data_IF_730482323504
#
_entry.id   IF_730482323504
#
_cell.length_a   1.000
_cell.length_b   1.000
_cell.length_c   1.000
_cell.angle_alpha   90.00
_cell.angle_beta   90.00
_cell.angle_gamma   90.00
#
_symmetry.space_group_name_H-M   'P 1'
#
loop_
_entity.id
_entity.type
_entity.pdbx_description
1 polymer ?
#
# COMPACT_ATOMS: atom_id res chain seq x y z
N UNK A 1 14.09 -14.43 -0.09
CA UNK A 1 13.00 -14.60 -1.06
C UNK A 1 11.93 -14.78 -0.01
N UNK A 2 10.92 -13.73 0.10
CA UNK A 2 10.05 -13.80 0.67
C UNK A 2 8.93 -14.73 0.57
N UNK A 3 8.30 -15.65 2.23
CA UNK A 3 7.51 -16.86 2.43
C UNK A 3 6.45 -16.31 1.90
N UNK A 4 5.91 -16.52 0.54
CA UNK A 4 4.94 -16.05 -0.14
C UNK A 4 3.73 -17.21 0.27
N UNK A 5 4.26 -18.47 0.72
CA UNK A 5 2.97 -19.43 1.19
C UNK A 5 2.26 -19.64 2.01
N UNK A 6 2.79 -18.19 3.34
CA UNK A 6 1.85 -18.16 4.71
C UNK A 6 0.70 -17.10 4.28
N UNK A 7 0.69 -16.43 2.79
CA UNK A 7 -0.39 -15.48 2.27
C UNK A 7 -1.36 -16.13 1.07
N UNK A 8 -0.65 -17.44 0.55
CA UNK A 8 -1.44 -17.80 -0.60
C UNK A 8 -1.47 -19.02 -0.58
N UNK A 9 -1.45 -19.87 0.67
CA UNK A 9 -1.54 -21.00 0.79
C UNK A 9 -2.59 -21.57 2.10
N UNK A 10 -3.94 -21.69 2.07
CA UNK A 10 -4.40 -22.48 2.93
C UNK A 10 -5.83 -21.83 2.80
N UNK A 11 -6.98 -22.87 3.35
CA UNK A 11 -8.18 -22.68 2.78
C UNK A 11 -9.05 -21.72 4.20
N UNK A 12 -8.38 -21.32 4.64
CA UNK A 12 -9.11 -20.14 6.07
C UNK A 12 -8.89 -18.87 5.31
N UNK A 13 -9.64 -18.10 5.60
CA UNK A 13 -9.75 -16.69 5.02
C UNK A 13 -8.23 -16.51 6.02
N UNK A 14 -7.86 -15.14 5.27
CA UNK A 14 -6.62 -14.48 6.32
C UNK A 14 -7.10 -13.29 6.83
N UNK A 15 -6.71 -13.47 7.93
CA UNK A 15 -6.77 -11.86 8.72
C UNK A 15 -6.01 -11.24 8.85
N UNK A 16 -6.73 -9.61 9.05
CA UNK A 16 -5.67 -8.08 8.85
C UNK A 16 -4.22 -8.48 9.56
N UNK A 17 -4.39 -9.04 10.44
CA UNK A 17 -3.28 -9.10 11.56
C UNK A 17 -2.05 -10.24 10.72
N UNK A 18 -2.29 -11.22 10.27
CA UNK A 18 -1.77 -12.14 9.94
C UNK A 18 -1.01 -11.42 8.36
N UNK A 19 -1.87 -10.54 7.64
CA UNK A 19 -1.38 -10.16 6.42
C UNK A 19 -0.52 -8.88 6.88
N UNK A 20 -0.65 -8.21 7.74
CA UNK A 20 0.28 -7.03 7.89
C UNK A 20 1.64 -7.45 8.77
N UNK A 21 1.58 -8.15 9.75
CA UNK A 21 2.70 -9.00 10.11
C UNK A 21 3.54 -9.93 9.40
N UNK A 22 2.70 -10.49 8.16
CA UNK A 22 3.65 -10.98 7.07
C UNK A 22 4.06 -10.08 6.22
N UNK A 23 3.40 -8.70 5.47
CA UNK A 23 3.90 -7.95 4.96
C UNK A 23 5.22 -6.80 6.01
N UNK A 24 4.92 -6.12 6.68
CA UNK A 24 6.56 -6.14 7.47
C UNK A 24 7.31 -6.88 7.52
N UNK A 25 7.22 -7.73 8.04
CA UNK A 25 8.50 -9.00 7.55
C UNK A 25 9.05 -8.84 6.61
N UNK A 26 8.31 -9.16 5.56
CA UNK A 26 8.61 -8.94 3.96
C UNK A 26 9.36 -7.74 3.53
N UNK A 27 8.84 -6.64 4.02
CA UNK A 27 9.81 -5.55 3.62
C UNK A 27 10.92 -5.33 4.44
N UNK A 28 10.77 -5.80 5.49
CA UNK A 28 11.91 -5.55 6.45
C UNK A 28 12.95 -6.67 5.61
N UNK A 29 13.18 -7.73 5.15
CA UNK A 29 13.53 -8.74 4.86
C UNK A 29 14.06 -8.39 3.34
N UNK A 30 13.17 -7.20 2.28
CA UNK A 30 13.87 -6.88 0.92
C UNK A 30 14.83 -5.99 1.37
N UNK A 31 14.75 -4.89 2.20
CA UNK A 31 15.59 -4.15 2.51
C UNK A 31 17.01 -4.68 3.23
N UNK A 32 16.94 -5.68 4.23
CA UNK A 32 17.99 -6.49 4.58
C UNK A 32 18.63 -7.02 3.19
N UNK A 33 18.54 -7.71 2.59
CA UNK A 33 18.78 -7.97 1.27
C UNK A 33 19.15 -6.50 0.27
N UNK A 34 18.68 -5.88 0.01
CA UNK A 34 18.65 -4.49 -0.53
C UNK A 34 18.91 -3.68 0.24
N UNK A 35 19.90 -2.93 0.36
CA UNK A 35 20.01 -1.79 1.72
C UNK A 35 19.94 -0.62 1.13
N UNK A 36 20.06 -0.37 -0.09
CA UNK A 36 19.92 0.81 -1.05
C UNK A 36 18.20 1.10 -1.14
N UNK A 37 17.24 0.46 -0.51
CA UNK A 37 15.96 0.54 -1.00
C UNK A 37 15.32 1.17 0.66
N UNK A 38 14.36 2.40 0.45
CA UNK A 38 13.64 2.67 1.81
C UNK A 38 12.82 1.78 1.70
N UNK A 39 12.34 1.88 2.97
CA UNK A 39 10.84 1.08 3.16
C UNK A 39 9.76 1.73 1.94
N UNK A 40 9.61 2.67 1.69
CA UNK A 40 8.57 3.10 0.61
C UNK A 40 8.82 1.96 -0.53
N UNK A 41 10.20 2.41 -1.22
CA UNK A 41 10.56 1.44 -2.38
C UNK A 41 10.36 0.18 -2.50
N UNK A 42 11.07 -0.49 -1.13
CA UNK A 42 10.81 -2.33 -0.62
C UNK A 42 9.00 -2.25 -0.85
N UNK A 43 7.95 -1.36 0.08
CA UNK A 43 6.68 -1.69 0.03
C UNK A 43 5.81 -1.11 -1.32
N UNK A 44 6.06 -0.54 -2.30
CA UNK A 44 5.58 -0.48 -3.70
C UNK A 44 6.36 -1.48 -4.53
N UNK A 45 6.95 -2.07 -4.52
CA UNK A 45 7.63 -3.48 -5.20
C UNK A 45 6.73 -4.47 -4.95
N UNK A 46 6.59 -4.52 -3.02
CA UNK A 46 5.67 -5.59 -3.23
C UNK A 46 4.02 -5.41 -3.34
N UNK A 47 3.50 -4.55 -3.02
CA UNK A 47 2.43 -3.93 -3.49
C UNK A 47 1.96 -3.96 -5.04
N UNK A 48 3.10 -3.73 -5.85
CA UNK A 48 2.50 -4.35 -6.97
C UNK A 48 2.75 -5.11 -7.68
N UNK A 49 3.63 -6.67 -6.57
CA UNK A 49 3.48 -7.85 -7.10
C UNK A 49 1.86 -8.41 -6.74
N UNK A 50 1.69 -7.80 -5.02
CA UNK A 50 0.55 -8.07 -4.65
C UNK A 50 -0.81 -8.04 -5.10
N UNK A 51 -0.52 -6.71 -5.97
CA UNK A 51 -1.94 -6.41 -6.73
C UNK A 51 -2.14 -7.43 -7.87
N UNK A 52 -1.18 -7.15 -8.59
CA UNK A 52 -1.09 -8.22 -10.00
C UNK A 52 -1.25 -9.41 -9.25
N UNK A 53 -1.28 -10.12 -8.80
CA UNK A 53 -1.19 -11.68 -8.78
C UNK A 53 -2.50 -12.08 -7.97
N UNK A 54 -3.03 -11.00 -6.63
CA UNK A 54 -4.09 -11.22 -5.73
C UNK A 54 -5.22 -10.49 -6.47
N UNK A 55 -5.41 -9.08 -7.09
CA UNK A 55 -6.22 -8.46 -7.37
C UNK A 55 -6.46 -8.87 -9.03
N UNK A 56 -5.52 -9.04 -9.75
CA UNK A 56 -6.03 -8.95 -11.09
C UNK A 56 -5.97 -10.51 -11.21
N UNK A 57 -4.86 -11.26 -10.76
CA UNK A 57 -4.72 -13.35 -11.34
C UNK A 57 -5.69 -13.98 -9.85
N UNK A 58 -6.26 -13.00 -8.96
CA UNK A 58 -7.26 -13.93 -8.10
C UNK A 58 -6.83 -15.46 -7.22
N UNK A 59 -5.11 -14.63 -7.22
CA UNK A 59 -4.61 -15.97 -5.73
C UNK A 59 -4.53 -15.39 -4.46
N UNK A 60 -4.39 -15.90 -3.96
CA UNK A 60 -4.28 -16.05 -2.45
C UNK A 60 -5.29 -16.74 -1.57
N UNK A 61 -5.11 -16.89 0.07
CA UNK A 61 -6.02 -17.34 1.17
C UNK A 61 -7.45 -16.54 0.83
N UNK A 62 -8.33 -16.97 0.82
CA UNK A 62 -9.88 -16.39 1.13
C UNK A 62 -9.27 -14.99 1.77
N UNK A 63 -10.43 -13.69 1.47
CA UNK A 63 -10.28 -12.57 2.17
C UNK A 63 -8.80 -11.82 1.45
N UNK A 64 -8.10 -12.22 1.10
CA UNK A 64 -6.69 -11.87 0.73
C UNK A 64 -6.58 -10.28 0.51
N UNK A 65 -7.66 -10.27 -0.87
CA UNK A 65 -7.56 -9.09 -1.63
C UNK A 65 -8.15 -7.68 -0.40
N UNK A 66 -8.84 -8.51 0.47
CA UNK A 66 -9.25 -7.05 1.81
C UNK A 66 -8.10 -6.20 2.29
N UNK A 67 -7.21 -7.11 2.47
CA UNK A 67 -6.15 -6.16 3.09
C UNK A 67 -4.80 -6.03 1.89
N UNK A 68 -5.29 -6.16 1.20
CA UNK A 68 -4.06 -5.40 -0.11
C UNK A 68 -3.68 -3.84 -0.16
N UNK A 69 -2.72 -3.56 0.00
CA UNK A 69 -2.24 -2.07 0.35
C UNK A 69 -2.41 -1.70 -1.10
N UNK A 70 -2.43 0.01 -1.21
CA UNK A 70 -2.53 0.62 -2.21
C UNK A 70 -0.68 0.59 -3.03
N UNK A 71 -0.22 1.08 -4.21
CA UNK A 71 0.54 1.35 -4.59
C UNK A 71 0.94 3.39 -3.97
N UNK A 72 1.42 3.38 -3.30
CA UNK A 72 1.79 4.63 -2.85
C UNK A 72 2.78 5.51 -3.60
N UNK A 73 2.49 6.51 -4.70
CA UNK A 73 2.93 7.82 -5.46
C UNK A 73 2.74 8.83 -5.01
N UNK A 74 3.22 9.75 -6.12
CA UNK A 74 3.17 10.80 -6.34
C UNK A 74 1.50 11.55 -6.77
N UNK A 75 1.41 10.28 -8.17
CA UNK A 75 -0.09 10.62 -8.05
C UNK A 75 -1.29 10.37 -7.51
N UNK A 76 -0.83 9.06 -6.92
CA UNK A 76 -2.54 8.65 -5.75
C UNK A 76 -2.12 10.06 -4.56
N UNK A 77 -1.01 10.70 -4.01
CA UNK A 77 -1.45 11.86 -3.01
C UNK A 77 -1.76 12.97 -3.62
N UNK A 78 -1.65 13.39 -4.74
CA UNK A 78 -1.94 14.63 -5.59
C UNK A 78 -3.73 14.08 -6.26
N UNK A 79 -3.61 12.99 -6.10
CA UNK A 79 -5.13 12.64 -6.10
C UNK A 79 -5.81 13.10 -4.69
N UNK A 80 -5.45 12.28 -3.61
CA UNK A 80 -5.63 12.30 -2.43
C UNK A 80 -5.75 13.79 -1.79
N UNK A 81 -5.41 14.74 -2.18
CA UNK A 81 -4.85 15.94 -1.63
C UNK A 81 -6.49 16.93 -2.33
N UNK A 82 -5.89 16.59 -3.65
CA UNK A 82 -7.47 17.71 -4.23
C UNK A 82 -8.84 17.02 -3.64
N UNK A 83 -8.99 15.89 -3.59
CA UNK A 83 -10.10 14.74 -3.40
C UNK A 83 -10.57 15.43 -1.75
N UNK A 84 -9.43 15.40 -1.17
CA UNK A 84 -9.54 15.57 0.51
C UNK A 84 -8.87 17.11 1.29
N UNK A 85 -8.85 18.29 0.61
CA UNK A 85 -8.77 19.32 0.83
C UNK A 85 -9.66 19.77 1.56
N UNK A 86 -8.26 20.38 2.99
CA UNK A 86 -8.98 20.54 4.46
C UNK A 86 -9.59 19.24 5.52
N UNK A 87 -9.08 18.01 4.45
CA UNK A 87 -9.38 17.32 5.87
C UNK A 87 -8.23 17.10 6.43
N UNK A 88 -7.72 17.61 7.46
CA UNK A 88 -6.56 17.46 8.11
C UNK A 88 -5.99 16.31 8.79
N UNK A 89 -7.51 15.49 9.18
CA UNK A 89 -7.41 14.10 10.05
C UNK A 89 -6.65 13.28 8.64
N UNK A 90 -6.84 13.17 7.73
CA UNK A 90 -6.53 12.54 6.46
C UNK A 90 -4.75 12.91 6.16
N UNK A 91 -4.58 14.26 5.56
CA UNK A 91 -3.87 14.79 4.85
C UNK A 91 -2.67 14.76 6.04
N UNK A 92 -2.74 14.82 7.53
CA UNK A 92 -1.83 14.78 8.25
C UNK A 92 -0.93 13.03 7.82
N UNK A 93 -2.05 12.91 7.96
CA UNK A 93 -1.23 10.43 7.93
C UNK A 93 -0.58 10.70 6.32
N UNK A 94 -1.39 10.79 5.63
CA UNK A 94 -1.41 10.59 3.83
C UNK A 94 0.03 10.82 3.26
N UNK A 95 -0.11 12.59 4.15
CA UNK A 95 0.87 13.34 3.82
C UNK A 95 1.92 13.65 4.65
N UNK A 96 2.43 12.28 5.50
CA UNK A 96 2.93 12.93 6.51
C UNK A 96 4.69 12.60 5.65
N UNK A 97 4.87 11.66 4.64
CA UNK A 97 5.84 11.99 3.64
C UNK A 97 5.38 11.86 2.44
N UNK A 98 6.34 12.77 1.94
CA UNK A 98 5.32 13.19 -0.02
C UNK A 98 6.83 12.29 -0.81
N UNK A 99 7.41 11.78 -0.77
CA UNK A 99 7.94 10.94 -1.76
C UNK A 99 8.35 9.74 -0.85
N UNK A 100 8.20 8.91 -1.59
CA UNK A 100 8.05 7.51 -1.79
C UNK A 100 10.08 6.91 -1.14
N UNK A 101 10.62 7.63 -1.74
CA UNK A 101 12.25 7.38 -0.60
C UNK A 101 12.52 7.97 0.57
N UNK A 102 11.42 8.93 1.09
CA UNK A 102 11.18 9.16 2.05
C UNK A 102 10.63 8.97 3.26
N UNK A 103 10.11 7.63 3.34
CA UNK A 103 9.48 6.54 3.51
C UNK A 103 10.63 5.55 3.91
N UNK A 104 11.34 5.68 4.86
CA UNK A 104 12.24 5.33 5.46
C UNK A 104 12.04 3.88 7.18
N UNK A 105 10.94 3.89 7.47
CA UNK A 105 10.77 3.26 9.02
C UNK A 105 9.29 2.70 8.05
N UNK A 106 9.21 1.24 8.92
CA UNK A 106 7.55 0.81 8.76
C UNK A 106 6.67 1.71 9.15
N UNK A 107 7.15 2.24 10.49
CA UNK A 107 5.68 3.09 10.77
C UNK A 107 5.33 4.40 10.42
N UNK A 108 6.75 4.90 9.51
CA UNK A 108 6.25 6.42 8.47
C UNK A 108 5.04 5.33 7.22
N UNK A 109 5.68 4.34 7.08
CA UNK A 109 4.67 3.44 5.78
C UNK A 109 3.12 2.87 6.48
N UNK A 110 3.04 2.78 7.56
CA UNK A 110 2.12 2.32 7.79
C UNK A 110 1.05 3.30 8.34
N UNK A 111 1.79 4.93 8.81
CA UNK A 111 0.24 6.11 9.00
C UNK A 111 0.26 6.48 7.92
N UNK A 112 0.67 6.20 6.88
CA UNK A 112 0.08 6.54 5.53
C UNK A 112 -0.87 5.99 5.05
N UNK A 113 -0.87 3.85 5.20
CA UNK A 113 -1.55 2.70 5.27
C UNK A 113 -3.06 3.36 6.07
N UNK A 114 -3.04 3.78 7.45
CA UNK A 114 -3.77 4.11 8.48
C UNK A 114 -5.16 5.38 7.63
N UNK A 115 -4.10 6.45 7.29
CA UNK A 115 -4.87 7.60 6.41
C UNK A 115 -5.69 7.00 5.56
N UNK A 116 -4.99 6.16 4.46
CA UNK A 116 -6.12 5.54 3.59
C UNK A 116 -7.13 4.89 3.83
N UNK A 117 -6.86 4.09 5.08
CA UNK A 117 -7.81 3.16 5.18
C UNK A 117 -9.54 4.02 5.85
N UNK A 118 -9.00 5.56 6.54
CA UNK A 118 -10.25 6.28 6.61
C UNK A 118 -10.87 6.35 5.68
N UNK A 119 -9.83 6.86 4.26
CA UNK A 119 -10.26 7.14 3.13
C UNK A 119 -11.68 5.96 2.89
N UNK A 120 -11.10 4.75 2.48
CA UNK A 120 -11.40 3.73 2.54
C UNK A 120 -12.73 3.46 2.81
N UNK A 121 -12.97 3.59 4.62
CA UNK A 121 -14.10 3.40 5.02
C UNK A 121 -14.99 4.22 4.56
N UNK A 122 -14.36 5.75 4.89
CA UNK A 122 -15.39 6.47 4.25
C UNK A 122 -16.09 6.59 3.01
N UNK A 123 -15.78 5.93 1.94
CA UNK A 123 -16.34 5.24 0.84
C UNK A 123 -16.23 4.22 0.63
N UNK A 124 -16.79 3.17 1.46
CA UNK A 124 -17.24 1.90 1.21
C UNK A 124 -16.28 0.86 0.50
N UNK A 125 -14.93 0.92 0.57
CA UNK A 125 -13.97 0.50 -0.07
C UNK A 125 -13.02 -0.09 0.56
N UNK A 126 -12.53 -1.43 -0.27
CA UNK A 126 -11.56 -2.01 -0.12
C UNK A 126 -10.20 -1.20 -0.05
N UNK A 127 -9.22 -1.37 0.68
CA UNK A 127 -7.92 -0.70 0.92
C UNK A 127 -7.20 0.06 -0.26
N UNK A 128 -7.12 -1.32 -1.08
CA UNK A 128 -6.54 -1.00 -2.69
C UNK A 128 -7.50 -0.25 -3.44
N UNK A 129 -8.68 0.21 -3.25
CA UNK A 129 -9.35 0.78 -4.59
C UNK A 129 -9.30 2.06 -3.99
N UNK A 130 -9.07 2.71 -2.92
CA UNK A 130 -8.10 4.28 -2.49
C UNK A 130 -7.04 4.92 -3.88
N UNK A 131 -7.09 3.29 -4.79
CA UNK A 131 -6.28 3.97 -5.94
C UNK A 131 -7.35 4.75 -6.70
N UNK A 132 -8.25 4.95 -7.20
CA UNK A 132 -9.39 5.65 -7.56
C UNK A 132 -8.72 7.07 -7.60
N UNK A 133 -8.28 7.60 -6.63
CA UNK A 133 -7.84 9.09 -6.87
C UNK A 133 -6.59 9.15 -7.54
N UNK A 134 -6.26 7.93 -7.96
CA UNK A 134 -4.79 8.15 -9.09
C UNK A 134 -4.36 9.52 -9.58
N UNK A 135 -3.90 10.56 -10.03
CA UNK A 135 -4.06 11.25 -11.07
C UNK A 135 -3.07 10.38 -12.33
N UNK A 136 -3.81 10.22 -13.37
CA UNK A 136 -2.57 9.56 -14.65
C UNK A 136 -1.76 11.37 -14.76
N UNK A 137 -0.65 11.92 -14.78
CA UNK A 137 0.07 12.44 -15.53
C UNK A 137 -0.24 12.21 -16.91
N UNK A 138 -0.93 13.28 -17.26
CA UNK A 138 -1.42 13.48 -18.51
C UNK A 138 0.03 14.08 -18.94
N UNK A 139 1.32 14.00 -18.77
CA UNK A 139 2.30 14.59 -19.14
C UNK A 139 2.14 15.41 -20.96
N UNK A 140 2.07 16.19 -20.91
CA UNK A 140 2.56 17.30 -21.76
C UNK A 140 4.06 17.07 -22.32
N UNK A 141 3.80 16.38 -23.56
CA UNK A 141 4.80 15.97 -24.97
C UNK A 141 6.42 16.09 -24.25
N UNK A 142 6.96 14.94 -24.22
CA UNK A 142 8.37 14.93 -24.78
C UNK A 142 8.29 14.62 -26.23
#
# INVERSE_FOLDING_TARGET
MPDYNQIFDGAQPITKREFEDWHRQTVLEMILEKPNLSVGWAAKVLNYFLKTTVNVAGFGRPDLIKWIHPLVDKGLWEGIEDAYKGRRDILEKTHYRQKVKDIVTYNDYQTIIEGMEIIAQERGYLLIEVEEFWKERCNEKF
#
